data_IF_938133876693
#
_entry.id   IF_938133876693
#
_cell.length_a   1.000
_cell.length_b   1.000
_cell.length_c   1.000
_cell.angle_alpha   90.00
_cell.angle_beta   90.00
_cell.angle_gamma   90.00
#
_symmetry.space_group_name_H-M   'P 1'
#
loop_
_entity.id
_entity.type
_entity.pdbx_description
1 polymer ?
#
# COMPACT_ATOMS: atom_id res chain seq x y z
N UNK A 1 -6.80 13.71 12.58
CA UNK A 1 -6.77 12.46 11.60
C UNK A 1 -5.68 13.02 10.27
N UNK A 2 -4.96 12.78 9.95
CA UNK A 2 -3.90 13.43 8.88
C UNK A 2 -4.57 12.35 7.39
N UNK A 3 -5.40 12.85 6.48
CA UNK A 3 -5.85 12.45 5.94
C UNK A 3 -5.04 12.76 4.48
N UNK A 4 -4.80 11.29 3.95
CA UNK A 4 -3.99 11.16 2.56
C UNK A 4 -4.81 11.71 1.66
N UNK A 5 -3.82 12.98 1.10
CA UNK A 5 -4.73 12.89 -0.13
C UNK A 5 -4.34 11.74 -1.30
N UNK A 6 -5.14 11.08 -1.52
CA UNK A 6 -4.98 10.11 -2.64
C UNK A 6 -5.94 10.46 -3.88
N UNK A 7 -5.28 9.87 -4.96
CA UNK A 7 -5.65 10.96 -6.57
C UNK A 7 -6.83 9.88 -6.55
N UNK A 8 -8.00 10.48 -7.26
CA UNK A 8 -9.48 9.72 -7.60
C UNK A 8 -9.52 8.88 -8.41
N UNK A 9 -7.84 8.92 -8.98
CA UNK A 9 -7.32 7.65 -10.34
C UNK A 9 -6.64 6.93 -9.41
N UNK A 10 -6.39 6.99 -8.25
CA UNK A 10 -6.00 5.83 -7.26
C UNK A 10 -7.02 4.99 -6.52
N UNK A 11 -7.73 5.87 -6.05
CA UNK A 11 -9.27 5.17 -5.53
C UNK A 11 -10.11 4.37 -6.41
N UNK A 12 -9.79 4.78 -7.67
CA UNK A 12 -10.42 3.96 -8.00
C UNK A 12 -9.78 2.12 -8.76
N UNK A 13 -8.71 2.36 -8.58
CA UNK A 13 -7.98 0.89 -8.14
C UNK A 13 -7.51 0.48 -6.91
N UNK A 14 -7.91 0.85 -5.72
CA UNK A 14 -7.83 0.96 -4.74
C UNK A 14 -8.37 -0.99 -4.69
N UNK A 15 -7.65 -1.61 -4.29
CA UNK A 15 -7.73 -2.97 -3.78
C UNK A 15 -8.30 -3.35 -2.37
N UNK A 16 -7.46 -2.17 -1.27
CA UNK A 16 -7.24 -2.60 -0.31
C UNK A 16 -6.68 -1.58 0.44
N UNK A 17 -6.63 -1.20 2.12
CA UNK A 17 -6.12 -0.12 3.05
C UNK A 17 -6.25 -0.70 4.38
N UNK A 18 -4.86 -0.19 4.87
CA UNK A 18 -4.80 -0.60 6.01
C UNK A 18 -3.90 0.50 6.92
N UNK A 19 -3.77 0.63 7.73
CA UNK A 19 -2.86 1.32 8.97
C UNK A 19 -1.95 0.68 9.56
N UNK A 20 -0.82 0.74 9.61
CA UNK A 20 0.36 -0.05 10.32
C UNK A 20 0.32 0.21 12.14
N UNK A 21 0.03 -1.24 12.78
CA UNK A 21 -0.28 -0.71 14.26
C UNK A 21 1.21 0.19 14.54
N UNK A 22 1.28 -0.56 16.31
CA UNK A 22 2.06 0.36 17.06
C UNK A 22 3.96 -0.05 16.85
N UNK A 23 3.55 -1.07 16.24
CA UNK A 23 5.22 -1.91 16.12
C UNK A 23 5.59 -1.64 14.55
N UNK A 24 4.54 -1.35 13.86
CA UNK A 24 5.02 -0.96 12.61
C UNK A 24 4.38 -2.39 11.62
N UNK A 25 3.87 -3.42 12.40
CA UNK A 25 3.17 -4.14 11.69
C UNK A 25 1.64 -4.47 10.85
N UNK A 26 1.44 -4.59 9.89
CA UNK A 26 0.56 -4.60 9.17
C UNK A 26 0.07 -5.67 8.52
N UNK A 27 -1.15 -6.10 8.12
CA UNK A 27 -1.80 -7.15 7.55
C UNK A 27 -2.59 -6.28 6.38
N UNK A 28 -2.77 -7.03 4.84
CA UNK A 28 -3.78 -6.18 4.38
C UNK A 28 -3.95 -7.26 3.78
N UNK A 29 -5.07 -6.94 2.88
CA UNK A 29 -6.30 -7.61 2.13
C UNK A 29 -6.96 -7.00 1.10
N UNK A 30 -7.22 -7.39 0.17
CA UNK A 30 -7.42 -6.56 -0.99
C UNK A 30 -8.14 -7.78 -1.96
N UNK A 31 -9.45 -6.67 -2.55
CA UNK A 31 -9.92 -7.88 -4.13
C UNK A 31 -10.56 -6.69 -5.24
N UNK A 32 -11.01 -7.39 -6.19
CA UNK A 32 -11.54 -6.56 -7.17
C UNK A 32 -12.91 -6.81 -7.57
N UNK A 33 -13.77 -6.61 -6.20
CA UNK A 33 -15.09 -7.26 -6.55
C UNK A 33 -15.30 -5.96 -6.85
N UNK A 34 -15.14 -4.45 -6.59
CA UNK A 34 -15.24 -3.12 -6.90
C UNK A 34 -15.32 -2.78 -8.24
N UNK A 35 -14.49 -3.85 -9.15
CA UNK A 35 -13.91 -3.37 -10.56
C UNK A 35 -15.13 -4.12 -11.55
N UNK A 36 -14.79 -3.13 -12.52
CA UNK A 36 -15.79 -3.77 -13.74
C UNK A 36 -15.44 -5.54 -13.68
N UNK A 37 -16.81 -6.00 -14.12
CA UNK A 37 -16.35 -7.60 -14.23
C UNK A 37 -15.47 -8.35 -15.51
N UNK A 38 -15.31 -7.16 -16.28
CA UNK A 38 -13.83 -7.27 -17.21
C UNK A 38 -12.67 -7.24 -16.52
N UNK A 39 -12.53 -7.25 -15.58
CA UNK A 39 -11.09 -6.61 -14.73
C UNK A 39 -11.07 -7.22 -13.46
N UNK A 40 -10.89 -8.63 -13.84
CA UNK A 40 -10.62 -9.59 -12.71
C UNK A 40 -9.47 -10.06 -12.54
N UNK A 41 -8.57 -9.70 -13.81
CA UNK A 41 -6.69 -9.69 -13.69
C UNK A 41 -6.01 -8.44 -12.85
N UNK A 42 -5.09 -8.64 -11.87
CA UNK A 42 -4.56 -7.72 -11.33
C UNK A 42 -3.06 -7.76 -11.37
N UNK A 43 -2.05 -6.45 -10.82
CA UNK A 43 -0.62 -6.88 -10.68
C UNK A 43 -0.48 -5.81 -9.83
N UNK A 44 -0.76 -5.75 -8.74
CA UNK A 44 -1.40 -5.07 -7.48
C UNK A 44 0.27 -4.95 -6.82
N UNK A 45 0.26 -3.16 -6.51
CA UNK A 45 1.33 -2.86 -5.51
C UNK A 45 0.86 -2.00 -4.37
N UNK A 46 1.80 -2.36 -2.93
CA UNK A 46 1.58 -2.27 -1.66
C UNK A 46 2.33 -1.05 -1.63
N UNK A 47 1.55 0.38 -1.34
CA UNK A 47 2.19 1.11 -1.41
C UNK A 47 1.99 1.97 0.19
N UNK A 48 2.96 2.20 0.23
CA UNK A 48 3.18 2.88 2.23
C UNK A 48 4.12 4.42 1.64
N UNK A 49 2.73 5.29 2.69
CA UNK A 49 2.96 6.03 2.96
C UNK A 49 3.37 6.67 4.27
N UNK A 50 4.65 7.01 4.35
CA UNK A 50 4.93 7.77 6.02
C UNK A 50 5.86 9.14 5.84
N UNK A 51 5.50 9.60 7.39
CA UNK A 51 6.68 10.67 7.55
C UNK A 51 7.62 10.75 8.42
N UNK A 52 8.12 8.96 8.13
CA UNK A 52 9.40 9.13 9.23
C UNK A 52 10.64 9.71 8.90
N UNK A 53 11.30 10.92 10.16
CA UNK A 53 12.26 11.82 9.94
C UNK A 53 11.90 12.68 9.41
N UNK A 54 10.56 12.77 9.69
CA UNK A 54 9.88 14.46 8.84
C UNK A 54 9.24 15.07 9.99
N UNK A 55 9.10 16.20 10.57
CA UNK A 55 8.18 16.67 11.48
C UNK A 55 6.93 17.10 10.97
N UNK A 56 6.01 17.57 11.46
CA UNK A 56 4.91 18.32 11.07
C UNK A 56 4.78 19.09 9.96
N UNK A 57 5.52 20.34 9.79
CA UNK A 57 5.70 21.84 9.04
C UNK A 57 6.26 20.86 7.83
N UNK A 58 7.16 20.00 7.66
CA UNK A 58 7.94 19.13 6.40
C UNK A 58 6.76 18.03 6.21
N UNK A 59 6.18 17.58 6.87
CA UNK A 59 4.63 16.59 6.66
C UNK A 59 3.42 17.65 5.48
N UNK A 60 3.69 18.87 6.06
CA UNK A 60 2.67 19.58 5.98
C UNK A 60 3.11 20.41 4.37
N UNK A 61 4.06 20.45 4.51
CA UNK A 61 4.87 21.07 2.99
C UNK A 61 4.91 20.16 2.22
N UNK A 62 5.86 18.90 2.41
CA UNK A 62 5.86 17.53 1.14
C UNK A 62 5.52 16.73 1.22
N UNK A 63 4.48 16.44 2.03
CA UNK A 63 3.38 15.19 1.95
C UNK A 63 4.26 14.23 2.82
N UNK A 64 3.67 13.30 2.35
CA UNK A 64 4.46 11.78 2.71
C UNK A 64 5.40 11.22 1.65
N UNK A 65 6.71 10.54 2.32
CA UNK A 65 7.27 9.75 1.28
C UNK A 65 6.78 8.64 1.34
N UNK A 66 6.57 7.84 0.03
CA UNK A 66 6.65 6.80 -0.75
C UNK A 66 6.91 5.85 -1.05
N UNK A 67 6.78 4.39 -0.72
CA UNK A 67 7.59 3.28 -0.80
C UNK A 67 6.47 2.68 -2.11
N UNK A 68 6.83 2.14 -3.07
CA UNK A 68 5.86 1.16 -3.51
C UNK A 68 6.63 0.08 -3.83
N UNK A 69 6.08 -0.96 -3.45
CA UNK A 69 6.37 -1.95 -3.34
C UNK A 69 5.16 -3.52 -4.63
N UNK A 70 5.99 -3.99 -5.61
CA UNK A 70 5.16 -4.89 -6.87
C UNK A 70 5.01 -5.96 -5.67
N UNK A 71 4.14 -6.68 -5.65
CA UNK A 71 3.38 -8.29 -5.45
C UNK A 71 3.55 -8.93 -5.90
N UNK A 72 4.72 -10.03 -6.15
CA UNK A 72 4.77 -11.09 -7.23
C UNK A 72 3.27 -11.67 -7.35
N UNK A 73 3.35 -11.72 -8.95
CA UNK A 73 2.19 -12.64 -9.10
C UNK A 73 1.38 -13.88 -8.80
N UNK A 74 2.57 -15.06 -8.26
CA UNK A 74 2.43 -15.89 -7.25
C UNK A 74 1.61 -15.58 -6.07
N UNK A 75 1.54 -14.55 -5.53
CA UNK A 75 0.60 -14.48 -4.54
C UNK A 75 -0.70 -13.41 -4.97
N UNK A 76 -0.90 -13.37 -6.20
CA UNK A 76 -1.75 -12.83 -6.67
C UNK A 76 -3.14 -14.32 -6.93
N UNK A 77 -4.02 -14.33 -6.67
CA UNK A 77 -4.92 -15.28 -6.92
C UNK A 77 -6.19 -14.78 -7.47
N UNK A 78 -6.57 -15.59 -8.80
CA UNK A 78 -7.68 -15.93 -8.85
C UNK A 78 -8.76 -16.71 -8.26
N UNK A 79 -10.00 -16.08 -7.11
CA UNK A 79 -10.76 -16.77 -6.33
C UNK A 79 -11.16 -16.01 -4.61
N UNK A 80 -11.21 -16.95 -3.96
CA UNK A 80 -11.57 -15.88 -2.52
C UNK A 80 -10.69 -16.19 -1.64
N UNK A 81 -9.66 -16.67 -2.00
CA UNK A 81 -8.73 -17.17 -1.03
C UNK A 81 -7.19 -17.14 -1.46
N UNK A 82 -6.39 -16.24 -1.11
CA UNK A 82 -4.84 -15.95 -1.10
C UNK A 82 -4.42 -17.64 -1.16
N UNK A 83 -3.22 -17.79 -2.09
CA UNK A 83 -2.73 -19.21 -2.27
C UNK A 83 -1.51 -19.22 -1.14
N UNK A 84 -0.73 -17.97 -0.68
CA UNK A 84 0.23 -18.19 0.03
C UNK A 84 -0.30 -16.34 0.70
N UNK A 85 0.65 -16.33 1.47
CA UNK A 85 0.79 -14.96 2.32
C UNK A 85 2.77 -14.47 2.19
N UNK A 86 2.43 -13.01 1.65
CA UNK A 86 3.84 -12.62 1.68
C UNK A 86 4.33 -11.61 2.77
N UNK A 87 5.13 -11.80 2.78
CA UNK A 87 5.81 -11.30 3.87
C UNK A 87 6.98 -10.61 4.40
N UNK A 88 7.18 -9.39 4.01
CA UNK A 88 8.42 -8.64 4.08
C UNK A 88 8.79 -7.55 5.59
N UNK A 89 9.56 -7.46 5.09
CA UNK A 89 10.47 -6.50 6.50
C UNK A 89 10.95 -5.44 5.63
N UNK A 90 10.33 -3.73 5.64
CA UNK A 90 10.53 -2.78 5.07
C UNK A 90 11.59 -2.32 6.66
N UNK A 91 12.97 -1.72 5.92
CA UNK A 91 13.67 -0.79 6.82
C UNK A 91 13.68 0.32 6.50
N UNK A 92 13.65 1.60 6.40
CA UNK A 92 14.07 2.85 6.21
C UNK A 92 15.32 3.13 6.40
N UNK A 93 15.29 3.21 4.54
CA UNK A 93 16.41 3.37 3.94
C UNK A 93 16.83 4.95 3.77
N UNK A 94 16.79 5.59 5.26
CA UNK A 94 16.49 7.08 5.01
C UNK A 94 18.67 7.60 4.75
N UNK A 95 19.29 6.65 4.81
CA UNK A 95 20.60 6.47 5.51
C UNK A 95 21.88 6.16 4.21
N UNK A 96 21.41 6.28 3.19
CA UNK A 96 22.32 6.29 1.30
C UNK A 96 22.00 7.13 0.83
N UNK A 97 23.25 8.41 0.93
CA UNK A 97 23.39 9.34 0.32
C UNK A 97 25.09 9.22 0.39
#
# INVERSE_FOLDING_TARGET
MNTLKVNIADLAQLLGQEHTGELGIFHIEGNTVRFPSTQTEIQPFVTIHHNCDMDEKQTANKGYKRWAIRIPEDYVTLGTKARKAHSQVLKNTSNES
#
